data_IF_424448687712
#
_entry.id   IF_424448687712
#
_cell.length_a   1.000
_cell.length_b   1.000
_cell.length_c   1.000
_cell.angle_alpha   90.00
_cell.angle_beta   90.00
_cell.angle_gamma   90.00
#
_symmetry.space_group_name_H-M   'P 1'
#
loop_
_entity.id
_entity.type
_entity.pdbx_description
1 polymer ?
#
# COMPACT_ATOMS: atom_id res chain seq x y z
N UNK A 1 -6.15 -7.35 8.97
CA UNK A 1 -4.72 -6.44 8.84
C UNK A 1 -4.10 -7.71 8.43
N UNK A 2 -3.05 -7.04 7.74
CA UNK A 2 -1.91 -7.59 6.79
C UNK A 2 -0.44 -7.48 6.77
N UNK A 3 0.22 -7.62 7.13
CA UNK A 3 1.49 -7.24 6.82
C UNK A 3 2.48 -7.99 6.15
N UNK A 4 3.24 -6.91 5.35
CA UNK A 4 3.83 -6.87 4.21
C UNK A 4 4.91 -6.41 4.11
N UNK A 5 5.96 -7.58 3.65
CA UNK A 5 7.22 -6.44 3.27
C UNK A 5 7.33 -5.80 1.77
N UNK A 6 7.85 -4.82 1.76
CA UNK A 6 7.37 -3.58 0.76
C UNK A 6 8.38 -4.04 -0.43
N UNK A 7 7.79 -4.77 -1.80
CA UNK A 7 8.46 -5.34 -2.85
C UNK A 7 8.66 -3.38 -3.63
N UNK A 8 9.63 -3.77 -4.27
CA UNK A 8 9.63 -2.78 -6.01
C UNK A 8 8.19 -3.77 -6.83
N UNK A 9 7.51 -2.34 -7.59
CA UNK A 9 6.82 -2.97 -8.42
C UNK A 9 7.31 -3.82 -9.57
N UNK A 10 6.86 -5.07 -9.99
CA UNK A 10 7.19 -5.16 -11.70
C UNK A 10 6.25 -4.86 -12.76
N UNK A 11 6.59 -4.39 -13.81
CA UNK A 11 5.50 -4.23 -15.02
C UNK A 11 4.55 -2.50 -14.46
N UNK A 12 5.08 -1.50 -14.54
CA UNK A 12 4.47 0.02 -14.45
C UNK A 12 3.22 -0.55 -14.73
N UNK A 13 3.09 -1.18 -15.66
CA UNK A 13 1.15 -1.00 -16.78
C UNK A 13 0.22 -1.74 -15.51
N UNK A 14 0.73 -3.11 -14.62
CA UNK A 14 0.06 -3.26 -13.82
C UNK A 14 -0.63 -2.62 -12.67
N UNK A 15 -0.22 -1.43 -12.19
CA UNK A 15 -0.04 -0.55 -10.94
C UNK A 15 -0.64 0.96 -11.30
N UNK A 16 -1.67 1.51 -10.37
CA UNK A 16 -1.54 3.19 -10.26
C UNK A 16 -0.90 3.57 -9.33
N UNK A 17 -0.63 5.14 -10.18
CA UNK A 17 0.11 5.53 -9.08
C UNK A 17 0.01 6.80 -7.91
N UNK A 18 -0.06 6.64 -7.30
CA UNK A 18 -0.55 8.06 -6.47
C UNK A 18 1.21 8.34 -5.75
N UNK A 19 1.07 9.85 -6.04
CA UNK A 19 2.56 10.56 -5.76
C UNK A 19 1.80 11.41 -4.58
N UNK A 20 2.62 11.93 -3.37
CA UNK A 20 2.66 12.75 -2.83
C UNK A 20 4.07 13.85 -2.31
N UNK A 21 4.26 14.71 -1.62
CA UNK A 21 5.13 15.41 -2.06
C UNK A 21 7.39 14.49 -1.42
N UNK A 22 6.19 13.58 -0.49
CA UNK A 22 7.93 12.93 0.13
C UNK A 22 7.65 11.50 -0.09
N UNK A 23 6.52 10.59 -0.68
CA UNK A 23 5.68 9.45 -1.04
C UNK A 23 5.26 9.32 -2.15
N UNK A 24 5.88 7.94 -2.95
CA UNK A 24 5.00 7.52 -3.59
C UNK A 24 4.45 6.11 -3.49
N UNK A 25 3.30 6.16 -4.02
CA UNK A 25 2.14 4.42 -3.68
C UNK A 25 2.19 4.26 -4.93
N UNK A 26 2.54 3.03 -5.36
CA UNK A 26 2.27 2.01 -6.36
C UNK A 26 0.82 0.90 -5.81
N UNK A 27 -0.42 0.99 -6.43
CA UNK A 27 -1.34 0.04 -6.43
C UNK A 27 -1.80 -1.06 -6.94
N UNK A 28 -1.90 -2.13 -7.31
CA UNK A 28 -2.16 -2.93 -7.83
C UNK A 28 -3.05 -3.03 -8.91
N UNK A 29 -3.43 -3.00 -9.92
CA UNK A 29 -5.15 -2.42 -10.26
C UNK A 29 -5.61 -4.02 -10.31
N UNK A 30 -7.08 -3.60 -9.87
CA UNK A 30 -8.16 -4.58 -9.59
C UNK A 30 -8.17 -4.98 -7.93
N UNK A 31 -7.41 -4.26 -7.57
CA UNK A 31 -7.55 -3.92 -5.97
C UNK A 31 -9.01 -3.15 -5.88
N UNK A 32 -9.68 -3.29 -4.60
CA UNK A 32 -10.76 -2.91 -4.58
C UNK A 32 -10.45 -1.67 -3.15
N UNK A 33 -10.09 -0.65 -3.17
CA UNK A 33 -10.20 0.88 -2.04
C UNK A 33 -11.43 1.08 -1.68
N UNK A 34 -11.54 0.79 -0.52
CA UNK A 34 -12.83 1.37 0.50
C UNK A 34 -12.73 3.00 0.40
N UNK A 35 -14.41 3.36 0.26
CA UNK A 35 -15.04 4.47 -0.56
C UNK A 35 -13.79 5.65 0.80
N UNK A 36 -13.80 5.25 1.55
CA UNK A 36 -13.24 6.34 3.14
C UNK A 36 -11.66 6.47 2.42
N UNK A 37 -11.16 5.89 1.44
CA UNK A 37 -9.40 5.99 0.86
C UNK A 37 -8.62 4.87 1.48
N UNK A 38 -7.72 5.05 1.44
CA UNK A 38 -5.92 4.23 1.51
C UNK A 38 -5.03 4.76 2.83
N UNK A 39 -5.18 4.04 4.35
CA UNK A 39 -4.39 4.96 5.10
C UNK A 39 -3.06 4.08 5.08
N UNK A 40 -2.03 4.55 4.60
CA UNK A 40 -0.69 3.90 5.37
C UNK A 40 -0.05 4.46 6.32
N UNK A 41 0.37 3.78 6.98
CA UNK A 41 1.36 4.27 8.13
C UNK A 41 2.76 3.31 8.40
N UNK A 42 3.47 4.35 8.72
CA UNK A 42 5.07 4.24 8.62
C UNK A 42 5.30 4.32 10.30
N UNK A 43 5.48 3.53 10.64
CA UNK A 43 6.13 3.22 12.65
C UNK A 43 7.61 2.77 12.34
N UNK A 44 8.45 3.84 12.63
CA UNK A 44 9.53 3.83 13.16
C UNK A 44 10.31 3.78 14.22
N UNK A 45 10.46 2.91 15.16
CA UNK A 45 11.44 3.07 16.45
C UNK A 45 12.27 2.48 16.16
N UNK A 46 13.78 2.99 17.14
CA UNK A 46 14.91 2.56 17.41
C UNK A 46 15.15 1.14 16.77
N UNK A 47 14.07 0.11 16.99
CA UNK A 47 14.74 -1.44 16.89
C UNK A 47 13.63 -1.96 16.08
N UNK A 48 12.64 -1.16 16.08
CA UNK A 48 11.37 -1.67 15.17
C UNK A 48 10.69 -1.05 13.87
N UNK A 49 10.86 -1.44 12.54
CA UNK A 49 10.19 -0.66 11.45
C UNK A 49 9.02 -1.73 10.93
N UNK A 50 7.75 -1.15 10.94
CA UNK A 50 6.34 -1.24 10.25
C UNK A 50 5.91 -0.55 9.94
N UNK A 51 5.33 -1.37 8.41
CA UNK A 51 4.46 -0.79 7.73
C UNK A 51 2.63 -1.11 7.88
N UNK A 52 1.58 -0.15 8.16
CA UNK A 52 0.50 -0.74 8.09
C UNK A 52 -0.22 -0.09 7.26
N UNK A 53 -1.54 -1.13 6.26
CA UNK A 53 -2.12 -0.23 5.16
C UNK A 53 -3.56 -0.79 5.52
N UNK A 54 -4.16 0.64 5.26
CA UNK A 54 -5.87 0.00 6.01
C UNK A 54 -6.31 0.51 4.88
N UNK A 55 -7.85 -0.09 4.26
CA UNK A 55 -8.70 0.42 3.25
C UNK A 55 -8.73 -0.80 2.27
N UNK A 56 -7.64 -1.56 1.60
CA UNK A 56 -7.84 -2.81 0.97
C UNK A 56 -8.51 -3.71 1.38
N UNK A 57 -9.53 -3.89 0.43
CA UNK A 57 -10.24 -5.41 0.44
C UNK A 57 -9.66 -6.24 -0.59
N UNK A 58 -9.23 -7.03 -0.22
CA UNK A 58 -8.79 -8.23 -0.95
C UNK A 58 -9.98 -9.24 -1.57
N UNK A 59 -10.92 -9.16 -2.56
CA UNK A 59 -11.31 -10.47 -3.10
C UNK A 59 -10.65 -11.99 -3.37
N UNK A 60 -11.49 -12.16 -2.28
CA UNK A 60 -10.92 -13.92 -2.36
C UNK A 60 -11.92 -14.61 -3.25
N UNK A 61 -10.81 -14.76 -4.46
CA UNK A 61 -11.81 -15.74 -4.88
C UNK A 61 -11.71 -16.72 -4.97
#
# INVERSE_FOLDING_TARGET
MLFVEPQRPVGEEEYRTYETKDIKVHIKNGLNIKDDGLIITLSKLLWFKKIMVEGIDFLTS
#
